data_IF_263213328688
#
_entry.id   IF_263213328688
#
_cell.length_a   1.000
_cell.length_b   1.000
_cell.length_c   1.000
_cell.angle_alpha   90.00
_cell.angle_beta   90.00
_cell.angle_gamma   90.00
#
_symmetry.space_group_name_H-M   'P 1'
#
loop_
_entity.id
_entity.type
_entity.pdbx_description
1 polymer ?
#
# COMPACT_ATOMS: atom_id res chain seq x y z
N UNK A 1 24.91 -8.59 21.64
CA UNK A 1 25.04 -7.89 20.65
C UNK A 1 24.00 -8.76 19.55
N UNK A 2 24.04 -8.17 17.81
CA UNK A 2 23.21 -8.68 17.55
C UNK A 2 23.81 -10.23 16.34
N UNK A 3 25.26 -10.22 16.21
CA UNK A 3 25.91 -10.23 15.96
C UNK A 3 25.64 -12.20 16.93
N UNK A 4 25.98 -12.24 17.91
CA UNK A 4 25.66 -13.70 18.58
C UNK A 4 23.79 -14.42 18.99
N UNK A 5 22.99 -13.57 18.59
CA UNK A 5 21.90 -13.52 18.09
C UNK A 5 21.95 -15.18 16.54
N UNK A 6 22.61 -14.10 15.70
CA UNK A 6 22.73 -14.87 14.28
C UNK A 6 23.45 -16.13 14.55
N UNK A 7 24.86 -16.45 15.09
CA UNK A 7 25.59 -17.61 15.42
C UNK A 7 24.34 -18.60 16.33
N UNK A 8 24.14 -17.91 16.76
CA UNK A 8 22.47 -19.02 17.74
C UNK A 8 21.61 -19.55 16.87
N UNK A 9 21.28 -18.78 16.24
CA UNK A 9 19.86 -18.68 15.34
C UNK A 9 20.70 -19.59 14.19
N UNK A 10 21.49 -19.65 13.61
CA UNK A 10 22.40 -20.70 12.27
C UNK A 10 22.38 -21.77 12.82
N UNK A 11 22.98 -21.95 14.13
CA UNK A 11 23.53 -23.54 14.86
C UNK A 11 22.23 -24.52 15.21
N UNK A 12 21.19 -23.53 15.31
CA UNK A 12 19.48 -24.17 15.75
C UNK A 12 18.82 -24.29 14.46
N UNK A 13 18.53 -23.65 13.29
CA UNK A 13 18.26 -24.11 12.23
C UNK A 13 18.81 -25.37 11.63
N UNK A 14 20.48 -25.17 11.45
CA UNK A 14 21.24 -26.48 11.13
C UNK A 14 21.06 -27.69 11.83
N UNK A 15 20.75 -27.58 13.19
CA UNK A 15 20.45 -28.95 14.41
C UNK A 15 19.13 -29.48 13.85
N UNK A 16 17.64 -28.38 13.31
CA UNK A 16 16.32 -29.15 12.97
C UNK A 16 16.65 -29.41 11.58
N UNK A 17 17.01 -28.94 10.74
CA UNK A 17 17.51 -29.39 9.24
C UNK A 17 17.40 -31.29 9.65
N UNK A 18 18.93 -31.29 10.63
CA UNK A 18 19.86 -32.53 10.15
C UNK A 18 18.92 -33.43 11.30
N UNK A 19 18.22 -32.95 12.04
CA UNK A 19 17.12 -34.00 12.56
C UNK A 19 15.76 -34.71 11.84
N UNK A 20 15.44 -33.76 11.34
CA UNK A 20 14.21 -33.48 10.10
C UNK A 20 14.78 -34.52 8.95
N UNK A 21 16.11 -34.70 8.80
CA UNK A 21 16.33 -35.17 7.65
C UNK A 21 16.92 -37.11 8.58
N UNK A 22 17.50 -36.93 9.96
CA UNK A 22 17.84 -38.29 10.06
C UNK A 22 16.26 -39.05 10.33
N UNK A 23 15.14 -38.50 10.90
CA UNK A 23 13.48 -38.77 11.03
C UNK A 23 12.83 -39.32 9.94
N UNK A 24 13.31 -38.41 8.80
CA UNK A 24 12.75 -38.91 7.21
C UNK A 24 13.45 -40.29 6.92
N UNK A 25 14.76 -40.28 6.64
CA UNK A 25 15.41 -41.19 6.14
C UNK A 25 15.09 -42.40 7.28
N UNK A 26 14.75 -42.86 8.69
CA UNK A 26 14.12 -43.42 9.16
C UNK A 26 12.73 -44.04 9.01
N UNK A 27 12.11 -43.01 8.51
CA UNK A 27 10.78 -43.21 7.82
C UNK A 27 10.43 -43.76 6.28
N UNK A 28 11.86 -43.73 5.83
CA UNK A 28 12.15 -44.33 4.53
C UNK A 28 11.73 -43.61 3.23
N UNK A 29 11.92 -42.40 3.39
CA UNK A 29 11.61 -40.80 2.58
C UNK A 29 12.83 -40.37 2.08
N UNK A 30 13.18 -40.58 1.07
CA UNK A 30 14.48 -40.35 0.18
C UNK A 30 14.83 -39.12 -0.39
N UNK A 31 13.28 -38.67 -0.56
CA UNK A 31 13.14 -37.39 -1.42
C UNK A 31 14.00 -35.95 -0.66
N UNK A 32 13.49 -35.85 0.43
CA UNK A 32 14.50 -34.91 1.74
C UNK A 32 15.82 -34.76 1.22
N UNK A 33 16.87 -35.89 1.08
CA UNK A 33 17.90 -35.89 0.28
C UNK A 33 18.27 -34.64 -0.66
N UNK A 34 17.30 -34.87 -1.95
CA UNK A 34 17.97 -33.94 -3.08
C UNK A 34 17.40 -32.69 -2.87
N UNK A 35 16.35 -32.19 -1.69
CA UNK A 35 16.07 -30.63 -1.48
C UNK A 35 17.36 -30.61 -0.55
N UNK A 36 18.07 -31.37 -0.05
CA UNK A 36 19.31 -31.20 0.91
C UNK A 36 20.48 -30.54 0.19
N UNK A 37 20.10 -30.84 -1.35
CA UNK A 37 21.52 -30.66 -1.90
C UNK A 37 21.92 -29.37 -2.36
N UNK A 38 20.04 -28.77 -2.78
CA UNK A 38 19.91 -27.39 -2.90
C UNK A 38 20.43 -26.30 -1.90
N UNK A 39 20.08 -26.59 -0.94
CA UNK A 39 20.46 -26.20 0.10
C UNK A 39 21.70 -25.95 0.67
N UNK A 40 22.02 -27.20 0.78
CA UNK A 40 24.10 -27.09 1.04
C UNK A 40 24.60 -26.50 -0.12
N UNK A 41 24.09 -26.62 -1.05
CA UNK A 41 24.91 -26.18 -2.27
C UNK A 41 24.58 -24.21 -2.14
N UNK A 42 24.08 -24.00 -1.65
CA UNK A 42 23.58 -22.17 -1.11
C UNK A 42 24.36 -22.34 0.33
N UNK A 43 24.52 -22.98 0.96
CA UNK A 43 25.70 -23.15 2.44
C UNK A 43 26.79 -23.21 1.84
N UNK A 44 27.32 -24.13 1.34
CA UNK A 44 28.78 -24.18 0.24
C UNK A 44 28.87 -22.59 -0.02
N UNK A 45 28.14 -22.13 -1.26
CA UNK A 45 28.72 -20.75 -1.40
C UNK A 45 29.02 -19.61 -1.12
N UNK A 46 28.45 -19.67 0.15
CA UNK A 46 28.32 -18.66 1.12
C UNK A 46 29.67 -19.22 2.31
N UNK A 47 29.60 -19.95 2.27
CA UNK A 47 30.36 -20.33 4.18
C UNK A 47 31.84 -20.98 3.60
N UNK A 48 32.19 -21.46 2.19
CA UNK A 48 32.90 -22.09 1.63
C UNK A 48 33.75 -21.02 0.71
N UNK A 49 33.27 -20.13 0.26
CA UNK A 49 33.55 -19.12 -0.95
C UNK A 49 33.30 -20.15 -2.55
N UNK A 50 32.56 -21.26 -2.51
CA UNK A 50 32.35 -21.63 -3.73
C UNK A 50 31.18 -20.92 -4.73
N UNK A 51 31.73 -20.00 -5.02
CA UNK A 51 30.58 -19.01 -6.04
C UNK A 51 29.99 -19.78 -7.03
N UNK A 52 30.73 -20.40 -7.94
CA UNK A 52 30.14 -21.09 -8.91
C UNK A 52 29.56 -22.88 -8.64
N UNK A 53 29.72 -22.86 -7.15
CA UNK A 53 28.51 -23.95 -6.85
C UNK A 53 27.70 -24.48 -7.53
N UNK A 54 27.37 -25.70 -8.16
CA UNK A 54 25.85 -25.97 -8.96
C UNK A 54 25.79 -27.11 -8.15
N UNK A 55 24.12 -27.59 -8.77
CA UNK A 55 23.60 -29.01 -8.46
C UNK A 55 23.80 -30.21 -9.82
N UNK A 56 24.44 -30.84 -9.80
CA UNK A 56 24.38 -31.44 -11.07
C UNK A 56 23.68 -32.27 -11.21
N UNK A 57 22.17 -32.51 -10.55
CA UNK A 57 21.28 -32.92 -10.82
C UNK A 57 20.06 -32.27 -11.35
N UNK A 58 20.32 -30.62 -11.15
CA UNK A 58 19.61 -29.89 -11.79
C UNK A 58 20.03 -29.18 -13.78
N UNK A 59 20.66 -29.67 -13.64
CA UNK A 59 21.65 -28.82 -15.08
C UNK A 59 22.25 -30.07 -15.67
N UNK A 60 22.32 -31.37 -15.23
CA UNK A 60 23.06 -32.49 -16.17
C UNK A 60 22.20 -33.58 -16.30
N UNK A 61 22.33 -34.78 -16.78
CA UNK A 61 21.84 -35.98 -16.91
C UNK A 61 21.39 -36.59 -15.47
N UNK A 62 20.21 -36.80 -15.05
CA UNK A 62 20.18 -37.51 -13.39
C UNK A 62 20.85 -38.71 -13.28
N UNK A 63 22.12 -38.63 -12.33
CA UNK A 63 22.87 -39.32 -11.42
C UNK A 63 24.20 -38.94 -11.99
N UNK A 64 24.70 -37.88 -11.80
CA UNK A 64 26.26 -37.44 -12.10
C UNK A 64 27.05 -38.70 -11.16
N UNK A 65 27.73 -39.81 -11.60
CA UNK A 65 28.01 -41.01 -10.94
C UNK A 65 29.16 -40.44 -9.22
N UNK A 66 28.47 -40.65 -8.40
CA UNK A 66 29.18 -40.19 -6.76
C UNK A 66 29.81 -38.35 -6.49
N UNK A 67 29.24 -38.04 -7.56
CA UNK A 67 29.03 -36.41 -6.68
C UNK A 67 27.67 -35.67 -6.94
N UNK A 68 27.61 -34.72 -5.84
CA UNK A 68 26.21 -34.69 -6.11
C UNK A 68 26.04 -32.49 -6.07
N UNK A 69 27.19 -31.74 -5.91
CA UNK A 69 27.62 -30.51 -6.71
C UNK A 69 28.83 -30.68 -6.84
N UNK A 70 29.39 -29.92 -7.75
CA UNK A 70 30.87 -29.08 -8.18
C UNK A 70 30.85 -27.33 -8.39
N UNK A 71 31.80 -27.50 -8.21
CA UNK A 71 32.55 -25.67 -8.65
C UNK A 71 33.62 -26.57 -9.87
N UNK A 72 33.68 -26.00 -10.75
CA UNK A 72 34.55 -25.84 -11.72
C UNK A 72 35.70 -25.19 -11.49
N UNK A 73 35.63 -23.79 -11.32
CA UNK A 73 36.73 -22.74 -11.54
C UNK A 73 37.05 -23.28 -9.79
N UNK A 74 37.07 -23.62 -8.76
CA UNK A 74 37.86 -23.99 -7.88
C UNK A 74 38.49 -25.42 -8.00
N UNK A 75 37.50 -26.50 -8.64
CA UNK A 75 37.69 -28.00 -8.68
C UNK A 75 37.92 -28.58 -7.67
N UNK A 76 36.18 -28.04 -7.27
CA UNK A 76 35.81 -28.84 -6.38
C UNK A 76 34.68 -29.67 -6.25
N UNK A 77 34.73 -30.95 -5.97
CA UNK A 77 33.60 -31.95 -6.11
C UNK A 77 32.85 -32.01 -4.33
N UNK A 78 31.47 -32.30 -4.37
CA UNK A 78 31.17 -32.44 -3.12
C UNK A 78 29.67 -33.56 -3.13
N UNK A 79 29.95 -34.73 -2.74
CA UNK A 79 29.17 -35.89 -2.52
C UNK A 79 28.16 -35.38 -1.29
N UNK A 80 26.91 -35.30 -1.20
CA UNK A 80 26.19 -35.15 -0.63
C UNK A 80 25.32 -36.81 0.05
N UNK A 81 25.66 -37.34 1.39
CA UNK A 81 24.23 -38.15 1.29
C UNK A 81 24.34 -38.51 3.04
N UNK A 82 22.95 -38.98 3.38
CA UNK A 82 22.61 -39.68 4.49
C UNK A 82 23.56 -40.09 5.79
N UNK A 83 24.22 -41.48 4.23
CA UNK A 83 24.66 -43.00 5.32
C UNK A 83 25.94 -42.46 5.59
N UNK A 84 26.13 -42.37 6.72
CA UNK A 84 27.65 -42.19 7.40
C UNK A 84 28.83 -43.33 7.24
N UNK A 85 27.86 -44.54 6.63
CA UNK A 85 29.04 -45.48 6.67
C UNK A 85 30.35 -45.45 5.79
N UNK A 86 31.32 -46.07 6.42
CA UNK A 86 32.73 -45.79 5.55
C UNK A 86 32.59 -46.81 4.46
N UNK A 87 32.08 -47.89 4.59
CA UNK A 87 31.25 -48.07 2.95
C UNK A 87 30.87 -47.98 1.82
N UNK A 88 30.29 -46.62 2.42
CA UNK A 88 29.49 -45.68 1.34
C UNK A 88 30.29 -44.80 1.08
N UNK A 89 31.28 -44.43 1.96
CA UNK A 89 32.33 -43.67 1.45
C UNK A 89 33.11 -44.02 0.72
N UNK A 90 33.49 -45.36 0.51
CA UNK A 90 34.86 -46.28 0.06
C UNK A 90 34.43 -45.84 -1.32
N UNK A 91 32.80 -46.57 -1.20
CA UNK A 91 32.00 -46.33 -2.54
C UNK A 91 31.86 -45.20 -3.39
N UNK A 92 31.37 -44.37 -2.96
CA UNK A 92 31.41 -42.90 -3.91
C UNK A 92 33.23 -42.66 -4.13
N UNK A 93 34.40 -43.03 -3.52
CA UNK A 93 35.63 -42.63 -4.01
C UNK A 93 36.17 -43.59 -4.84
N UNK A 94 35.27 -45.03 -4.50
CA UNK A 94 36.17 -45.45 -5.95
C UNK A 94 34.97 -45.44 -7.51
N UNK A 95 33.80 -44.84 -7.26
CA UNK A 95 32.80 -44.40 -8.38
C UNK A 95 33.59 -43.15 -9.13
N UNK A 96 33.81 -42.31 -7.95
CA UNK A 96 34.67 -41.08 -8.82
C UNK A 96 36.39 -41.69 -9.34
N UNK A 97 36.84 -42.33 -9.11
CA UNK A 97 38.13 -42.89 -9.22
C UNK A 97 37.73 -43.69 -10.47
N UNK A 98 36.80 -44.34 -10.95
CA UNK A 98 36.52 -45.24 -12.23
C UNK A 98 36.25 -44.48 -13.02
N UNK A 99 34.93 -43.27 -12.86
CA UNK A 99 34.95 -42.17 -13.84
C UNK A 99 35.93 -41.10 -14.14
N UNK A 100 37.12 -41.13 -13.49
CA UNK A 100 38.20 -40.30 -13.59
C UNK A 100 37.88 -38.90 -13.23
N UNK A 101 37.43 -38.65 -12.25
CA UNK A 101 36.51 -37.55 -11.88
C UNK A 101 37.79 -36.76 -11.01
N UNK A 102 38.81 -37.53 -10.57
CA UNK A 102 39.70 -37.01 -9.95
C UNK A 102 40.76 -36.73 -10.84
N UNK A 103 40.98 -36.62 -12.08
CA UNK A 103 41.28 -35.82 -12.82
C UNK A 103 40.45 -34.17 -13.28
N UNK A 104 39.68 -34.08 -12.96
CA UNK A 104 38.49 -32.91 -13.09
C UNK A 104 38.55 -31.72 -11.95
N UNK A 105 38.56 -32.83 -10.87
CA UNK A 105 38.55 -31.96 -9.19
C UNK A 105 39.94 -31.82 -8.67
N UNK A 106 40.26 -31.05 -7.96
CA UNK A 106 41.41 -31.30 -7.15
C UNK A 106 41.54 -31.98 -5.44
N UNK A 107 40.08 -31.32 -5.07
CA UNK A 107 39.55 -31.45 -3.90
C UNK A 107 37.70 -32.16 -3.80
N UNK A 108 37.70 -33.29 -3.09
CA UNK A 108 36.77 -33.95 -3.07
C UNK A 108 36.33 -34.05 -1.77
N UNK A 109 34.62 -33.50 -1.10
CA UNK A 109 34.38 -33.61 0.06
C UNK A 109 33.25 -34.23 0.10
N UNK A 110 32.78 -35.03 0.80
CA UNK A 110 31.68 -35.49 1.53
C UNK A 110 31.01 -35.35 2.19
N UNK A 111 29.97 -34.49 1.94
CA UNK A 111 28.65 -34.01 3.13
C UNK A 111 28.05 -34.96 3.47
N UNK A 112 27.86 -35.13 4.81
CA UNK A 112 27.14 -36.02 5.90
C UNK A 112 25.91 -35.30 6.37
N UNK A 113 24.43 -35.27 5.91
CA UNK A 113 23.60 -34.51 5.98
C UNK A 113 23.56 -34.91 7.93
N UNK A 114 23.52 -35.89 8.14
CA UNK A 114 23.15 -36.80 9.40
C UNK A 114 24.50 -36.57 9.93
N UNK A 115 24.92 -36.84 11.38
CA UNK A 115 26.00 -36.89 12.37
C UNK A 115 27.05 -37.80 11.50
N UNK A 116 28.40 -36.91 11.07
CA UNK A 116 29.42 -38.21 11.08
C UNK A 116 29.94 -39.82 11.90
N UNK A 117 30.37 -40.20 11.20
CA UNK A 117 30.99 -41.15 12.38
C UNK A 117 32.04 -40.98 13.38
N UNK A 118 32.43 -41.27 14.02
CA UNK A 118 32.98 -40.52 15.47
C UNK A 118 34.69 -40.85 14.86
N UNK A 119 34.98 -41.77 14.38
CA UNK A 119 36.11 -42.01 13.22
C UNK A 119 35.90 -43.18 12.12
N UNK A 120 36.85 -43.02 11.41
CA UNK A 120 36.61 -43.82 10.04
C UNK A 120 38.24 -44.41 9.92
N UNK A 121 38.83 -45.63 9.36
CA UNK A 121 40.01 -45.95 9.09
C UNK A 121 40.77 -45.40 8.10
N UNK A 122 41.52 -44.59 8.43
CA UNK A 122 42.39 -43.70 6.79
C UNK A 122 42.90 -44.90 6.27
N UNK A 123 44.17 -45.83 6.98
CA UNK A 123 44.41 -47.01 6.21
C UNK A 123 43.42 -47.36 4.63
N UNK A 124 42.34 -47.64 5.09
CA UNK A 124 40.65 -48.35 4.46
C UNK A 124 40.67 -47.21 3.13
N UNK A 125 40.57 -45.75 3.92
CA UNK A 125 40.07 -45.14 2.37
C UNK A 125 41.13 -44.75 2.03
N UNK A 126 42.76 -44.36 2.65
CA UNK A 126 44.09 -44.43 1.73
C UNK A 126 44.07 -45.60 0.37
N UNK A 127 43.88 -47.10 0.92
CA UNK A 127 44.09 -48.08 -0.02
C UNK A 127 42.83 -48.27 -1.24
N UNK A 128 41.39 -47.30 -1.15
CA UNK A 128 40.82 -46.76 -2.13
C UNK A 128 41.20 -45.79 -2.90
N UNK A 129 41.70 -44.38 -2.79
CA UNK A 129 42.12 -43.44 -3.20
C UNK A 129 43.29 -44.02 -3.69
N UNK A 130 44.18 -44.86 -3.50
CA UNK A 130 45.33 -45.60 -4.34
C UNK A 130 46.54 -44.40 -4.72
N UNK A 131 46.71 -43.61 -4.15
CA UNK A 131 47.41 -42.23 -4.64
C UNK A 131 46.86 -41.68 -5.51
N UNK A 132 45.42 -41.59 -6.11
CA UNK A 132 45.38 -40.91 -7.09
C UNK A 132 44.66 -39.63 -6.62
N UNK A 133 43.66 -39.72 -5.59
CA UNK A 133 43.31 -38.64 -4.74
C UNK A 133 44.29 -38.42 -3.51
N UNK A 134 44.44 -37.13 -3.18
CA UNK A 134 44.56 -36.44 -1.33
C UNK A 134 43.16 -36.24 -1.06
N UNK A 135 42.62 -37.33 0.00
CA UNK A 135 41.84 -37.04 1.07
C UNK A 135 41.79 -37.30 2.47
N UNK A 136 41.83 -36.09 3.14
CA UNK A 136 41.89 -36.07 4.29
C UNK A 136 40.74 -36.26 5.38
N UNK A 137 40.50 -37.16 5.85
CA UNK A 137 39.08 -37.52 6.77
C UNK A 137 39.04 -36.38 7.47
N UNK A 138 39.53 -35.86 7.86
CA UNK A 138 38.98 -34.77 9.09
C UNK A 138 38.74 -33.38 8.39
N UNK A 139 39.15 -33.13 6.80
CA UNK A 139 38.39 -32.20 6.67
C UNK A 139 37.87 -32.31 5.51
N UNK A 140 37.41 -33.53 4.67
CA UNK A 140 36.83 -34.01 3.83
C UNK A 140 35.80 -34.01 4.19
N UNK A 141 35.51 -34.67 5.40
CA UNK A 141 34.55 -35.27 5.78
C UNK A 141 33.38 -34.22 6.29
N UNK A 142 32.63 -33.70 5.89
CA UNK A 142 32.16 -32.93 7.09
C UNK A 142 30.66 -33.11 7.41
N UNK A 143 30.07 -32.58 8.38
CA UNK A 143 28.29 -32.21 8.66
C UNK A 143 27.80 -31.29 9.51
N UNK A 144 26.85 -30.97 9.60
CA UNK A 144 26.24 -29.64 10.40
C UNK A 144 26.90 -29.10 11.02
N UNK A 145 27.52 -30.31 11.38
CA UNK A 145 28.59 -29.09 13.18
C UNK A 145 30.14 -28.48 12.58
N UNK A 146 30.47 -29.10 11.80
CA UNK A 146 31.80 -28.56 10.77
C UNK A 146 31.10 -27.27 10.47
N UNK A 147 29.94 -27.61 9.39
CA UNK A 147 29.26 -26.06 8.66
C UNK A 147 28.51 -25.02 9.80
N UNK A 148 28.30 -25.26 11.34
CA UNK A 148 28.32 -24.09 12.50
C UNK A 148 29.33 -23.91 12.76
N UNK A 149 30.56 -24.67 13.27
CA UNK A 149 31.29 -24.18 13.73
C UNK A 149 31.91 -22.82 12.10
N UNK A 150 31.80 -23.36 10.97
CA UNK A 150 32.65 -22.39 10.10
C UNK A 150 31.64 -21.02 10.10
N UNK A 151 30.09 -20.94 10.43
CA UNK A 151 29.61 -20.01 10.37
C UNK A 151 29.50 -19.42 11.99
N UNK A 152 30.18 -19.55 12.65
CA UNK A 152 30.41 -19.28 13.98
C UNK A 152 31.53 -18.09 13.50
N UNK A 153 32.28 -18.38 12.74
CA UNK A 153 33.67 -17.51 12.59
C UNK A 153 33.37 -16.50 11.13
N UNK A 154 31.99 -16.72 10.36
CA UNK A 154 31.96 -16.32 8.92
C UNK A 154 31.29 -14.89 9.95
N UNK A 155 31.85 -13.32 8.58
CA UNK A 155 31.52 -12.62 9.19
C UNK A 155 30.06 -12.09 8.71
N UNK A 156 29.07 -11.43 10.06
CA UNK A 156 27.98 -10.94 9.90
C UNK A 156 27.33 -11.18 8.41
N UNK A 157 27.68 -10.43 7.23
CA UNK A 157 27.15 -10.56 6.00
C UNK A 157 26.84 -12.17 5.69
N UNK A 158 27.95 -12.54 5.39
CA UNK A 158 28.06 -14.16 4.95
C UNK A 158 27.14 -14.84 5.99
N UNK A 159 27.06 -15.09 6.84
CA UNK A 159 26.49 -15.55 8.24
C UNK A 159 24.81 -15.39 7.74
N UNK A 160 24.28 -14.23 7.32
CA UNK A 160 23.15 -13.54 7.39
C UNK A 160 22.39 -14.53 5.93
N UNK A 161 23.07 -14.48 4.67
CA UNK A 161 23.32 -14.88 3.65
C UNK A 161 22.81 -16.28 3.82
N UNK A 162 23.46 -17.62 4.64
CA UNK A 162 23.77 -18.27 4.92
C UNK A 162 22.47 -19.11 6.13
N UNK A 163 21.88 -17.97 6.65
CA UNK A 163 20.46 -17.87 7.13
C UNK A 163 19.47 -17.52 6.58
N UNK A 164 19.79 -17.00 5.49
CA UNK A 164 18.64 -16.17 4.71
C UNK A 164 18.29 -17.81 4.16
N UNK A 165 19.30 -18.81 3.15
CA UNK A 165 18.92 -20.06 2.62
C UNK A 165 18.04 -21.00 2.99
N UNK A 166 18.50 -20.99 4.54
CA UNK A 166 18.31 -22.05 5.16
C UNK A 166 16.99 -21.57 5.77
N UNK A 167 16.18 -20.21 5.74
CA UNK A 167 15.33 -19.71 5.95
C UNK A 167 14.47 -19.71 5.07
N UNK A 168 14.79 -19.91 3.91
CA UNK A 168 13.61 -19.88 2.66
C UNK A 168 13.46 -21.21 2.88
N UNK A 169 14.21 -22.23 2.72
CA UNK A 169 13.83 -23.64 2.70
C UNK A 169 12.97 -24.03 3.86
N UNK A 170 12.99 -24.01 5.08
CA UNK A 170 12.16 -24.34 6.43
C UNK A 170 10.40 -23.75 6.75
N UNK A 171 10.67 -22.58 6.20
CA UNK A 171 9.77 -21.70 5.94
C UNK A 171 8.81 -21.92 4.56
N UNK A 172 9.37 -22.25 3.51
CA UNK A 172 8.44 -22.52 1.78
C UNK A 172 8.10 -21.10 1.50
N UNK A 173 8.21 -20.14 1.93
CA UNK A 173 8.34 -18.66 1.79
C UNK A 173 10.26 -17.50 1.98
N UNK A 174 10.47 -16.62 1.05
CA UNK A 174 11.54 -16.06 1.05
C UNK A 174 10.84 -14.82 2.47
N UNK A 175 12.31 -14.81 3.37
CA UNK A 175 12.25 -13.60 4.15
C UNK A 175 12.00 -12.45 3.92
N UNK A 176 11.01 -12.01 4.60
CA UNK A 176 10.31 -10.90 4.88
C UNK A 176 9.03 -10.58 4.37
N UNK A 177 8.32 -11.85 3.98
CA UNK A 177 6.85 -12.04 3.82
C UNK A 177 6.03 -12.99 4.30
N UNK A 178 6.95 -13.32 5.44
CA UNK A 178 5.81 -13.86 6.57
C UNK A 178 5.87 -13.07 7.72
N UNK A 179 4.74 -13.45 8.87
CA UNK A 179 4.20 -12.64 9.87
C UNK A 179 4.92 -12.17 11.05
N UNK A 180 6.05 -13.69 10.55
CA UNK A 180 6.75 -13.72 11.98
C UNK A 180 8.22 -12.81 11.64
N UNK A 181 8.81 -12.09 10.30
CA UNK A 181 9.78 -11.81 10.27
C UNK A 181 9.04 -9.94 10.15
N UNK A 182 7.72 -9.83 10.31
CA UNK A 182 6.88 -8.79 10.85
C UNK A 182 6.77 -8.54 12.80
N UNK A 183 7.96 -8.15 13.09
CA UNK A 183 8.06 -7.98 14.84
C UNK A 183 7.77 -6.48 14.83
N UNK A 184 6.82 -5.58 14.51
CA UNK A 184 6.74 -4.38 15.22
C UNK A 184 6.34 -4.30 16.28
N UNK A 185 6.85 -3.43 17.29
CA UNK A 185 6.88 -3.31 18.65
C UNK A 185 5.23 -3.45 18.99
N UNK A 186 5.22 -4.33 20.06
CA UNK A 186 3.40 -4.25 20.39
C UNK A 186 3.18 -2.89 21.33
N UNK A 187 4.43 -2.05 21.53
CA UNK A 187 3.80 -0.87 22.66
C UNK A 187 4.60 0.41 21.68
N UNK A 188 4.24 1.51 21.53
CA UNK A 188 2.87 1.86 22.09
C UNK A 188 2.17 1.43 20.72
N UNK A 189 0.80 1.38 21.20
CA UNK A 189 -0.40 0.65 20.54
C UNK A 189 -0.88 2.09 19.57
N UNK A 190 -0.78 1.66 18.79
CA UNK A 190 -1.10 2.97 17.57
C UNK A 190 -2.74 3.06 17.29
N UNK A 191 -3.43 4.25 17.50
CA UNK A 191 -4.67 4.58 16.40
C UNK A 191 -5.00 4.55 15.13
N UNK A 192 -4.99 2.97 14.07
CA UNK A 192 -5.62 3.50 13.07
C UNK A 192 -6.90 4.60 12.81
N UNK A 193 -6.47 5.85 11.63
CA UNK A 193 -7.64 6.57 11.03
C UNK A 193 -8.13 6.33 9.86
N UNK A 194 -9.09 5.95 9.69
CA UNK A 194 -9.43 5.73 7.96
C UNK A 194 -9.76 7.18 7.48
N UNK A 195 -9.84 7.43 6.14
CA UNK A 195 -10.31 8.29 5.64
C UNK A 195 -11.71 8.85 5.52
N UNK A 196 -12.37 8.13 6.18
CA UNK A 196 -13.91 8.03 6.91
C UNK A 196 -14.14 9.05 7.54
N UNK A 197 -15.47 10.31 7.02
CA UNK A 197 -16.17 10.67 8.64
C UNK A 197 -17.31 10.45 8.33
N UNK A 198 -17.72 10.48 9.48
CA UNK A 198 -19.47 9.93 9.73
C UNK A 198 -20.38 11.32 8.45
N UNK A 199 -21.05 10.67 8.45
CA UNK A 199 -21.68 11.64 7.49
C UNK A 199 -23.45 11.54 7.70
N UNK A 200 -24.35 12.60 8.05
CA UNK A 200 -25.68 12.53 8.32
C UNK A 200 -26.45 13.33 7.60
N UNK A 201 -27.82 12.73 7.11
CA UNK A 201 -28.38 13.90 6.44
C UNK A 201 -29.90 13.54 7.13
N UNK A 202 -30.58 14.58 6.42
CA UNK A 202 -32.08 14.44 6.55
C UNK A 202 -33.03 13.33 6.93
N UNK A 203 -33.86 12.79 7.79
CA UNK A 203 -34.62 11.29 7.47
C UNK A 203 -35.44 11.36 7.03
N UNK A 204 -36.27 12.73 6.06
CA UNK A 204 -36.99 12.55 5.49
C UNK A 204 -37.13 13.10 3.80
N UNK A 205 -37.49 12.04 3.08
CA UNK A 205 -37.39 12.50 1.62
C UNK A 205 -38.49 12.88 1.13
N UNK A 206 -38.15 13.26 0.24
CA UNK A 206 -39.87 14.32 -0.23
C UNK A 206 -39.40 13.85 -2.24
N UNK A 207 -40.68 13.24 -2.64
CA UNK A 207 -40.29 12.94 -4.11
C UNK A 207 -41.96 12.97 -4.66
N UNK A 208 -41.94 13.57 -5.74
CA UNK A 208 -42.96 14.36 -6.61
C UNK A 208 -42.87 14.21 -7.92
N UNK A 209 -43.61 14.44 -8.73
CA UNK A 209 -43.63 14.36 -10.47
C UNK A 209 -43.55 15.96 -10.61
N UNK A 210 -43.08 15.76 -11.52
CA UNK A 210 -42.20 17.63 -12.43
C UNK A 210 -43.96 17.58 -13.09
N UNK A 211 -44.15 19.02 -13.29
CA UNK A 211 -44.96 19.22 -13.66
C UNK A 211 -45.32 19.22 -15.63
N UNK A 212 -46.10 18.84 -16.12
CA UNK A 212 -46.32 18.72 -17.70
C UNK A 212 -45.31 19.59 -18.51
N UNK A 213 -45.58 21.07 -17.83
CA UNK A 213 -44.88 22.12 -19.26
C UNK A 213 -43.24 21.94 -18.59
N UNK A 214 -42.79 21.77 -17.02
CA UNK A 214 -41.07 21.51 -17.63
C UNK A 214 -40.71 20.18 -17.91
N UNK A 215 -41.23 18.69 -18.10
CA UNK A 215 -41.12 18.15 -18.79
C UNK A 215 -41.01 18.38 -20.56
N UNK A 216 -42.14 18.91 -20.91
CA UNK A 216 -41.73 18.87 -22.07
C UNK A 216 -40.57 19.89 -22.93
N UNK A 217 -39.78 20.34 -21.77
CA UNK A 217 -39.15 20.76 -22.55
C UNK A 217 -37.85 19.77 -22.08
N UNK A 218 -37.89 18.77 -21.04
CA UNK A 218 -36.95 18.54 -20.68
C UNK A 218 -36.66 16.34 -21.74
N UNK A 219 -36.52 16.98 -23.10
CA UNK A 219 -36.56 16.00 -23.51
C UNK A 219 -34.91 15.80 -23.97
N UNK A 220 -33.75 15.73 -23.12
CA UNK A 220 -32.39 16.05 -22.98
C UNK A 220 -32.27 14.63 -21.98
N UNK A 221 -31.53 14.16 -22.38
CA UNK A 221 -30.11 13.18 -21.70
C UNK A 221 -30.13 13.86 -20.27
N UNK A 222 -29.95 14.71 -20.35
CA UNK A 222 -29.25 15.70 -19.22
C UNK A 222 -30.38 16.39 -18.34
N UNK A 223 -31.43 15.74 -17.49
CA UNK A 223 -32.27 16.81 -17.18
C UNK A 223 -32.48 17.74 -16.29
N UNK A 224 -31.63 17.21 -15.68
CA UNK A 224 -31.27 18.42 -14.37
C UNK A 224 -30.70 19.96 -15.08
N UNK A 225 -29.82 19.40 -16.23
CA UNK A 225 -28.94 20.32 -16.80
C UNK A 225 -30.71 21.63 -17.51
N UNK A 226 -31.14 20.86 -18.11
CA UNK A 226 -32.46 21.07 -19.00
C UNK A 226 -33.49 21.91 -17.75
N UNK A 227 -33.48 21.31 -16.57
CA UNK A 227 -34.56 21.98 -15.46
C UNK A 227 -33.42 23.25 -15.33
N UNK A 228 -32.55 23.23 -14.75
CA UNK A 228 -31.87 24.93 -14.42
C UNK A 228 -32.07 25.71 -15.39
N UNK A 229 -31.95 25.21 -17.11
CA UNK A 229 -32.52 26.14 -17.66
C UNK A 229 -33.79 27.05 -17.72
N UNK A 230 -34.74 26.03 -17.91
CA UNK A 230 -35.85 25.94 -17.02
C UNK A 230 -36.64 27.16 -16.30
N UNK A 231 -35.89 26.89 -15.09
CA UNK A 231 -35.77 27.65 -13.94
C UNK A 231 -34.98 29.44 -13.99
N UNK A 232 -33.73 29.58 -14.54
CA UNK A 232 -33.29 30.64 -15.54
C UNK A 232 -34.39 31.25 -16.23
N UNK A 233 -35.03 30.83 -17.38
CA UNK A 233 -35.79 31.71 -18.22
C UNK A 233 -37.16 31.86 -17.01
N UNK A 234 -37.28 31.73 -16.31
CA UNK A 234 -38.54 31.59 -15.15
C UNK A 234 -37.73 32.82 -14.50
N UNK A 235 -36.84 33.40 -14.52
CA UNK A 235 -35.90 34.13 -13.42
C UNK A 235 -36.35 33.48 -12.18
N UNK A 236 -36.35 32.71 -12.02
CA UNK A 236 -37.01 32.22 -10.29
C UNK A 236 -34.96 31.48 -10.20
N UNK A 237 -34.77 31.29 -8.62
CA UNK A 237 -33.94 30.26 -8.32
C UNK A 237 -33.93 29.27 -7.63
N UNK A 238 -33.37 28.36 -7.57
CA UNK A 238 -33.94 26.99 -6.86
C UNK A 238 -32.47 26.51 -6.37
N UNK A 239 -32.38 26.32 -4.91
CA UNK A 239 -31.67 25.52 -4.45
C UNK A 239 -30.94 24.20 -5.20
N UNK A 240 -29.72 23.74 -5.10
CA UNK A 240 -28.93 22.89 -5.91
C UNK A 240 -29.26 21.54 -5.37
N UNK A 241 -29.70 21.00 -4.04
CA UNK A 241 -29.82 20.06 -3.67
C UNK A 241 -31.16 19.24 -3.87
N UNK A 242 -31.13 19.13 -5.10
CA UNK A 242 -32.03 17.80 -5.57
C UNK A 242 -31.60 17.04 -6.68
N UNK A 243 -31.99 16.00 -7.13
CA UNK A 243 -32.18 15.01 -8.36
C UNK A 243 -33.33 15.24 -8.79
N UNK A 244 -33.36 14.82 -10.26
CA UNK A 244 -34.51 14.39 -11.21
C UNK A 244 -34.00 12.73 -11.66
N UNK A 245 -35.24 12.24 -11.28
CA UNK A 245 -35.11 10.52 -12.02
C UNK A 245 -36.20 9.98 -11.90
N UNK A 246 -36.49 9.68 -13.49
CA UNK A 246 -37.91 9.34 -13.88
C UNK A 246 -38.76 10.20 -13.50
N UNK A 247 -38.54 11.46 -14.51
CA UNK A 247 -39.45 11.90 -14.55
C UNK A 247 -39.93 13.26 -13.17
N UNK A 248 -39.45 12.47 -11.37
CA UNK A 248 -39.40 13.01 -10.61
C UNK A 248 -38.62 13.61 -10.12
N UNK A 249 -38.74 14.98 -9.07
CA UNK A 249 -37.97 15.26 -8.60
C UNK A 249 -37.93 15.03 -6.67
N UNK A 250 -36.53 14.68 -6.96
CA UNK A 250 -36.08 13.78 -5.49
C UNK A 250 -35.37 14.85 -4.38
N UNK A 251 -35.31 15.05 -3.45
CA UNK A 251 -34.85 16.31 -2.44
C UNK A 251 -35.32 15.90 -0.94
N UNK A 252 -34.29 16.54 -0.12
CA UNK A 252 -34.52 16.46 1.02
C UNK A 252 -35.38 18.38 1.50
N UNK A 253 -35.92 18.84 0.49
CA UNK A 253 -36.47 20.04 1.05
C UNK A 253 -38.21 19.68 0.60
N UNK A 254 -38.49 20.07 1.57
CA UNK A 254 -40.48 19.65 2.12
C UNK A 254 -41.10 19.92 0.65
N UNK A 255 -41.47 19.31 -0.43
CA UNK A 255 -41.93 19.72 -1.26
C UNK A 255 -44.07 19.68 -1.00
N UNK A 256 -44.33 20.09 0.09
CA UNK A 256 -45.79 19.87 0.51
C UNK A 256 -45.79 22.00 0.73
N UNK A 257 -44.79 22.26 1.26
CA UNK A 257 -44.51 23.61 1.09
C UNK A 257 -44.83 24.26 -0.17
N UNK A 258 -46.15 25.27 -0.21
CA UNK A 258 -46.40 26.13 -1.34
C UNK A 258 -45.81 27.07 -1.76
N UNK A 259 -45.34 27.65 -0.77
CA UNK A 259 -43.67 28.56 -0.31
C UNK A 259 -43.03 28.63 -0.80
N UNK A 260 -42.47 27.08 -0.79
CA UNK A 260 -41.01 26.28 -0.99
C UNK A 260 -40.50 26.19 -2.68
N UNK A 261 -39.39 26.23 -2.63
CA UNK A 261 -38.53 27.14 -3.73
C UNK A 261 -39.09 25.84 -4.97
N UNK A 262 -39.27 24.66 -4.30
CA UNK A 262 -39.68 23.81 -5.67
C UNK A 262 -41.25 24.08 -6.34
N UNK A 263 -42.16 24.36 -5.54
CA UNK A 263 -43.36 24.43 -5.61
C UNK A 263 -43.78 24.75 -6.96
N UNK A 264 -42.81 25.50 -8.08
CA UNK A 264 -43.59 25.54 -9.22
C UNK A 264 -43.30 24.69 -10.17
N UNK A 265 -42.37 23.81 -9.71
CA UNK A 265 -41.75 22.64 -10.71
C UNK A 265 -42.44 21.03 -10.45
N UNK A 266 -43.38 20.96 -9.33
CA UNK A 266 -44.05 19.38 -9.12
C UNK A 266 -45.37 19.77 -8.76
N UNK A 267 -45.74 18.68 -8.97
CA UNK A 267 -47.31 18.41 -8.76
C UNK A 267 -47.59 18.70 -7.07
N UNK A 268 -47.88 19.00 -6.28
CA UNK A 268 -48.71 18.89 -4.83
C UNK A 268 -49.23 17.91 -4.61
N UNK A 269 -50.41 17.31 -5.65
CA UNK A 269 -51.05 16.67 -4.93
C UNK A 269 -50.16 14.39 -5.51
N UNK A 270 -48.80 14.78 -6.09
CA UNK A 270 -48.23 13.66 -6.07
C UNK A 270 -46.79 13.15 -5.29
N UNK A 271 -47.34 14.49 -3.99
CA UNK A 271 -45.87 14.60 -3.48
C UNK A 271 -46.14 12.97 -2.23
N UNK A 272 -44.89 12.58 -2.56
CA UNK A 272 -44.68 11.42 -1.47
C UNK A 272 -43.49 11.60 -0.49
N UNK A 273 -43.96 10.89 0.84
CA UNK A 273 -42.78 10.73 1.67
C UNK A 273 -41.96 9.72 1.89
N UNK A 274 -40.65 9.46 2.29
CA UNK A 274 -39.85 8.63 2.33
C UNK A 274 -38.78 8.49 3.69
N UNK A 275 -38.42 7.76 4.57
CA UNK A 275 -37.41 7.45 4.61
C UNK A 275 -35.95 7.23 3.94
N UNK A 276 -34.83 7.82 3.76
CA UNK A 276 -34.32 8.02 3.04
C UNK A 276 -33.27 5.98 2.62
N UNK A 277 -33.77 5.55 3.95
CA UNK A 277 -33.63 4.16 3.52
C UNK A 277 -34.43 3.37 2.85
N UNK A 278 -35.69 3.38 2.76
CA UNK A 278 -36.63 2.97 1.57
C UNK A 278 -36.42 3.04 0.44
N UNK A 279 -35.80 3.88 0.11
CA UNK A 279 -34.91 4.77 -0.75
C UNK A 279 -33.29 4.13 -1.95
N UNK A 280 -32.85 4.11 -0.59
CA UNK A 280 -31.37 3.40 -1.26
C UNK A 280 -31.28 2.13 -1.27
N UNK A 281 -32.24 1.73 -0.09
CA UNK A 281 -31.93 -0.48 -0.50
C UNK A 281 -32.94 -1.01 -1.51
N UNK A 282 -33.63 -0.15 -2.20
CA UNK A 282 -33.91 -0.62 -3.28
C UNK A 282 -33.03 -1.40 -4.00
N UNK A 283 -32.00 -0.98 -4.79
CA UNK A 283 -31.47 -1.24 -5.53
C UNK A 283 -29.87 -0.27 -5.88
N UNK A 284 -28.62 -1.35 -6.67
CA UNK A 284 -27.78 -0.38 -6.70
C UNK A 284 -27.75 1.14 -7.67
N UNK A 285 -28.93 0.95 -8.48
CA UNK A 285 -29.28 2.52 -9.08
C UNK A 285 -30.11 3.32 -8.26
N UNK A 286 -31.04 3.27 -7.28
CA UNK A 286 -31.46 3.58 -6.52
C UNK A 286 -30.40 4.45 -5.44
N UNK A 287 -29.06 3.46 -4.95
CA UNK A 287 -28.28 4.12 -3.79
C UNK A 287 -27.81 5.10 -4.76
N UNK A 288 -27.16 5.17 -6.55
CA UNK A 288 -26.26 5.90 -7.28
C UNK A 288 -26.96 7.11 -6.95
N UNK A 289 -28.59 7.05 -7.16
CA UNK A 289 -29.58 8.62 -7.17
C UNK A 289 -29.31 9.47 -6.08
N UNK A 290 -29.72 8.35 -5.24
CA UNK A 290 -29.10 9.09 -3.52
C UNK A 290 -27.65 9.33 -3.46
N UNK A 291 -26.72 8.88 -3.51
CA UNK A 291 -25.16 9.21 -3.64
C UNK A 291 -25.21 10.59 -4.43
N UNK A 292 -26.27 10.71 -5.25
CA UNK A 292 -26.21 11.73 -6.15
C UNK A 292 -26.86 13.26 -5.55
N UNK A 293 -27.90 13.25 -5.11
CA UNK A 293 -28.18 14.20 -4.02
C UNK A 293 -27.62 14.07 -2.65
N UNK A 294 -27.29 12.99 -2.35
CA UNK A 294 -26.04 14.02 -0.71
C UNK A 294 -24.62 14.19 -1.28
N UNK A 295 -23.74 14.25 -2.72
CA UNK A 295 -23.21 14.89 -3.64
C UNK A 295 -23.76 16.52 -3.53
N UNK A 296 -24.97 16.67 -3.99
CA UNK A 296 -25.59 17.96 -4.48
C UNK A 296 -26.28 18.62 -3.26
N UNK A 297 -26.46 17.78 -2.13
CA UNK A 297 -27.03 18.97 -0.53
C UNK A 297 -25.43 19.28 -0.11
N UNK A 298 -23.94 18.47 -0.34
CA UNK A 298 -22.60 18.86 0.17
C UNK A 298 -22.37 20.04 -0.74
N UNK A 299 -22.72 19.92 -1.77
CA UNK A 299 -22.16 21.21 -3.18
C UNK A 299 -23.04 22.64 -2.51
N UNK A 300 -24.10 22.52 -2.03
CA UNK A 300 -25.31 23.72 -1.80
C UNK A 300 -24.41 23.73 -0.41
N UNK A 301 -23.95 23.33 0.56
CA UNK A 301 -23.42 23.52 2.18
C UNK A 301 -22.48 24.20 1.86
N UNK A 302 -20.99 23.53 0.88
CA UNK A 302 -20.11 24.14 1.04
C UNK A 302 -19.75 25.06 0.14
N UNK A 303 -20.91 25.33 -0.53
CA UNK A 303 -21.11 26.71 -2.11
C UNK A 303 -21.14 27.90 -0.76
N UNK A 304 -21.53 28.30 0.04
CA UNK A 304 -21.99 29.27 1.16
C UNK A 304 -20.94 29.40 1.89
N UNK A 305 -20.04 28.27 1.76
CA UNK A 305 -18.36 28.65 3.09
C UNK A 305 -17.60 28.88 2.03
N UNK A 306 -17.75 29.24 0.59
CA UNK A 306 -16.71 29.86 -0.67
C UNK A 306 -16.25 28.36 -0.68
N UNK A 307 -16.71 27.64 -1.35
CA UNK A 307 -15.80 25.65 -1.32
C UNK A 307 -16.43 25.66 -2.76
N UNK A 308 -16.19 25.75 -4.07
CA UNK A 308 -16.16 25.43 -5.28
C UNK A 308 -16.03 24.08 -5.77
N UNK A 309 -17.44 23.21 -6.12
CA UNK A 309 -17.19 21.80 -6.97
C UNK A 309 -17.21 22.18 -8.60
N UNK A 310 -15.66 21.32 -8.64
CA UNK A 310 -15.06 20.95 -10.28
C UNK A 310 -15.50 19.93 -10.83
N UNK A 311 -16.58 19.91 -11.57
CA UNK A 311 -17.09 19.00 -12.35
C UNK A 311 -16.47 17.49 -13.08
N UNK A 312 -15.53 18.41 -13.97
CA UNK A 312 -14.54 18.00 -15.02
C UNK A 312 -13.43 16.80 -13.65
N UNK A 313 -12.97 17.55 -12.93
CA UNK A 313 -11.91 17.09 -12.14
C UNK A 313 -12.27 16.63 -10.62
N UNK A 314 -14.08 16.71 -10.62
CA UNK A 314 -14.50 15.78 -9.66
C UNK A 314 -14.01 16.09 -7.93
N UNK A 315 -13.67 17.23 -7.79
CA UNK A 315 -13.03 17.95 -6.20
C UNK A 315 -13.47 19.52 -5.95
N UNK A 316 -13.59 19.25 -4.35
CA UNK A 316 -13.85 20.55 -4.15
C UNK A 316 -12.75 21.68 -4.36
N UNK A 317 -12.55 22.75 -4.27
CA UNK A 317 -11.54 24.27 -4.39
C UNK A 317 -11.71 25.05 -3.55
N UNK A 318 -11.23 25.20 -2.54
CA UNK A 318 -11.44 27.13 -1.38
C UNK A 318 -10.86 27.99 -2.61
N UNK A 319 -11.99 28.67 -2.46
CA UNK A 319 -12.27 30.31 -3.00
C UNK A 319 -11.12 30.89 -2.48
N UNK A 320 -10.85 32.33 -2.33
CA UNK A 320 -10.31 33.92 -1.06
C UNK A 320 -11.67 33.89 -0.64
N UNK A 321 -11.92 34.29 0.37
CA UNK A 321 -13.11 34.76 0.92
C UNK A 321 -13.69 36.15 0.42
N UNK A 322 -13.04 36.95 -0.04
CA UNK A 322 -13.49 37.57 -1.24
C UNK A 322 -12.54 37.99 -2.45
N UNK A 323 -13.19 38.22 -4.13
CA UNK A 323 -12.58 37.56 -4.86
C UNK A 323 -11.45 38.79 -5.25
N UNK A 324 -11.03 39.41 -4.70
CA UNK A 324 -10.18 40.75 -3.87
C UNK A 324 -8.84 40.24 -3.37
N UNK A 325 -9.21 39.00 -2.63
CA UNK A 325 -8.23 38.67 -2.04
C UNK A 325 -7.44 37.28 -2.55
N UNK A 326 -5.52 37.60 -1.92
CA UNK A 326 -4.71 36.55 -2.97
C UNK A 326 -4.59 35.95 -1.89
N UNK A 327 -4.97 35.64 -0.18
CA UNK A 327 -4.69 34.65 -0.03
C UNK A 327 -5.80 34.28 1.29
N UNK A 328 -5.98 33.26 1.42
CA UNK A 328 -7.44 32.50 2.21
C UNK A 328 -6.49 31.58 3.15
N UNK A 329 -6.12 31.46 4.41
CA UNK A 329 -5.67 30.73 5.80
C UNK A 329 -7.03 30.85 6.71
N UNK A 330 -7.34 29.20 7.09
CA UNK A 330 -8.60 28.65 8.37
C UNK A 330 -7.41 28.23 9.49
N UNK A 331 -7.44 29.03 10.60
CA UNK A 331 -7.07 28.14 12.01
C UNK A 331 -8.23 27.35 12.20
N UNK A 332 -7.23 26.21 12.82
CA UNK A 332 -8.25 25.08 13.33
C UNK A 332 -7.45 24.39 14.37
N UNK A 333 -8.19 23.28 14.77
CA UNK A 333 -7.76 22.75 16.15
C UNK A 333 -7.76 20.98 16.28
N UNK A 334 -6.67 21.18 15.66
CA UNK A 334 -5.95 19.95 16.25
C UNK A 334 -5.78 19.22 17.64
N UNK A 335 -4.65 18.19 17.74
CA UNK A 335 -4.16 18.33 19.08
C UNK A 335 -3.20 19.47 19.89
N UNK A 336 -3.31 20.79 18.64
CA UNK A 336 -2.51 21.76 19.07
C UNK A 336 -3.03 22.89 17.68
N UNK A 337 -3.26 24.12 17.84
CA UNK A 337 -3.67 25.16 17.25
C UNK A 337 -3.39 25.29 15.87
N UNK A 338 -3.70 25.22 14.50
CA UNK A 338 -2.39 25.37 13.44
C UNK A 338 -3.23 26.75 12.95
N UNK A 339 -3.21 26.97 11.91
CA UNK A 339 -3.00 27.37 10.41
C UNK A 339 -3.05 26.78 9.12
N UNK A 340 -3.61 26.38 8.33
CA UNK A 340 -4.17 26.03 6.95
C UNK A 340 -4.01 27.31 5.68
N UNK A 341 -2.99 27.56 4.94
CA UNK A 341 -3.40 27.89 3.64
C UNK A 341 -4.39 27.20 2.69
N UNK A 342 -5.54 28.07 2.32
CA UNK A 342 -6.04 27.08 1.41
C UNK A 342 -6.67 27.66 0.02
N UNK A 343 -6.49 28.71 -0.05
CA UNK A 343 -6.38 29.71 -1.63
C UNK A 343 -4.95 30.75 -1.15
N UNK A 344 -3.86 30.79 -2.55
CA UNK A 344 -3.17 31.44 -2.96
C UNK A 344 -2.78 31.87 -3.85
N UNK A 345 -3.34 33.44 -4.54
CA UNK A 345 -2.44 33.72 -6.14
C UNK A 345 -1.41 34.61 -5.65
N UNK A 346 -0.67 33.87 -6.42
CA UNK A 346 0.64 34.54 -6.94
C UNK A 346 0.63 35.34 -8.65
N UNK A 347 1.74 36.46 -8.21
CA UNK A 347 1.83 37.03 -9.77
C UNK A 347 3.24 36.79 -10.30
N UNK A 348 3.56 37.28 -11.36
CA UNK A 348 4.31 37.16 -11.97
C UNK A 348 6.03 38.37 -11.54
N UNK A 349 7.03 38.22 -10.83
CA UNK A 349 8.29 39.33 -10.63
C UNK A 349 8.27 40.34 -11.78
N UNK A 350 8.35 39.42 -13.19
CA UNK A 350 8.68 40.67 -14.51
C UNK A 350 7.40 41.41 -14.46
N UNK A 351 5.88 41.15 -14.41
CA UNK A 351 4.96 41.99 -14.55
C UNK A 351 3.58 41.28 -13.30
N UNK A 352 3.52 42.37 -12.54
CA UNK A 352 2.60 42.46 -11.10
C UNK A 352 1.23 42.47 -11.43
N UNK A 353 0.75 42.82 -13.02
CA UNK A 353 -0.34 42.47 -13.39
C UNK A 353 -1.25 40.96 -13.96
N UNK A 354 0.00 40.30 -14.32
CA UNK A 354 0.08 38.51 -14.81
C UNK A 354 -0.06 37.85 -13.58
N UNK A 355 -0.70 37.40 -12.97
CA UNK A 355 -1.20 35.83 -12.60
C UNK A 355 -0.03 34.74 -13.08
N UNK A 356 1.22 34.40 -11.84
CA UNK A 356 1.56 33.28 -12.39
C UNK A 356 1.21 31.87 -11.74
N UNK A 357 0.61 32.25 -10.91
CA UNK A 357 -0.29 30.91 -10.61
C UNK A 357 -1.30 30.97 -9.23
N UNK A 358 -2.43 30.20 -9.49
CA UNK A 358 -3.64 30.28 -8.51
C UNK A 358 -3.37 28.53 -8.01
N UNK A 359 -3.24 28.74 -6.72
CA UNK A 359 -3.35 27.12 -6.33
C UNK A 359 -4.62 27.32 -4.84
N UNK A 360 -5.38 26.29 -4.92
CA UNK A 360 -6.26 25.84 -4.13
C UNK A 360 -6.05 24.76 -3.39
N UNK A 361 -6.69 24.69 -2.04
CA UNK A 361 -6.16 23.26 -1.51
C UNK A 361 -7.46 22.78 -1.75
N UNK A 362 -8.05 21.56 -1.98
CA UNK A 362 -8.88 21.14 -2.61
C UNK A 362 -9.19 19.49 -2.03
N UNK A 363 -10.17 18.98 -2.34
CA UNK A 363 -10.55 17.83 -2.21
C UNK A 363 -11.37 17.21 -2.39
N UNK A 364 -10.95 15.77 -3.03
CA UNK A 364 -12.71 14.89 -3.67
C UNK A 364 -13.01 14.11 -2.69
N UNK A 365 -14.64 13.38 -2.55
CA UNK A 365 -15.23 12.96 -1.53
C UNK A 365 -16.16 11.56 -2.26
N UNK A 366 -15.80 10.46 -1.67
CA UNK A 366 -17.06 9.84 -2.13
C UNK A 366 -18.03 9.29 -0.93
N UNK A 367 -19.13 8.90 -1.29
CA UNK A 367 -20.20 8.29 -0.49
C UNK A 367 -19.66 6.98 0.31
N UNK A 368 -19.36 6.64 1.32
CA UNK A 368 -19.53 4.68 1.59
C UNK A 368 -20.04 4.77 2.59
N UNK A 369 -21.30 3.44 2.26
CA UNK A 369 -21.94 2.87 3.28
C UNK A 369 -21.28 1.68 3.89
N UNK A 370 -20.99 1.51 5.22
CA UNK A 370 -20.69 -0.04 6.15
C UNK A 370 -21.84 -0.26 6.96
N UNK A 371 -22.47 -0.92 6.77
CA UNK A 371 -23.73 -1.90 7.03
C UNK A 371 -24.75 -0.73 7.06
N UNK A 372 -25.15 0.34 7.91
CA UNK A 372 -26.42 0.90 8.11
C UNK A 372 -25.70 2.23 8.36
N UNK A 373 -24.63 2.53 8.17
CA UNK A 373 -24.02 4.20 8.62
C UNK A 373 -23.53 4.29 7.11
N UNK A 374 -23.71 5.92 7.25
CA UNK A 374 -22.97 6.72 5.96
C UNK A 374 -21.80 7.31 6.25
N UNK A 375 -20.59 7.27 5.63
CA UNK A 375 -19.46 7.58 5.71
C UNK A 375 -19.01 8.36 4.44
N UNK A 376 -18.14 9.81 4.73
CA UNK A 376 -17.72 10.60 3.78
C UNK A 376 -15.94 10.13 3.43
N UNK A 377 -15.96 9.39 2.41
CA UNK A 377 -14.56 9.41 2.73
C UNK A 377 -13.98 10.44 1.64
N UNK A 378 -12.90 11.03 2.37
CA UNK A 378 -12.11 12.40 2.07
C UNK A 378 -10.60 11.81 1.84
N UNK A 379 -10.82 12.70 0.10
CA UNK A 379 -9.32 12.46 -0.19
C UNK A 379 -8.62 13.95 -0.22
N UNK A 380 -7.89 14.71 0.69
CA UNK A 380 -6.63 15.94 0.32
C UNK A 380 -6.02 15.84 -0.68
N UNK A 381 -6.01 16.89 -1.74
CA UNK A 381 -5.39 17.55 -3.07
C UNK A 381 -5.17 19.10 -3.34
N UNK A 382 -4.20 19.08 -4.23
CA UNK A 382 -4.19 20.63 -4.30
C UNK A 382 -4.73 21.04 -5.77
N UNK A 383 -5.29 22.07 -6.14
CA UNK A 383 -5.71 22.03 -7.67
C UNK A 383 -5.25 23.31 -8.09
N UNK A 384 -4.52 23.19 -8.93
CA UNK A 384 -3.87 24.79 -9.95
C UNK A 384 -4.78 24.87 -10.89
N UNK A 385 -5.30 26.35 -10.82
CA UNK A 385 -6.02 27.16 -11.90
C UNK A 385 -5.92 28.20 -12.49
N UNK A 386 -5.87 29.14 -13.58
CA UNK A 386 -6.25 30.30 -14.13
C UNK A 386 -7.71 30.77 -14.74
N UNK A 387 -7.50 31.84 -14.82
CA UNK A 387 -8.71 32.73 -14.80
C UNK A 387 -9.67 33.47 -13.98
N UNK A 388 -10.18 33.96 -13.91
CA UNK A 388 -11.68 34.28 -12.82
C UNK A 388 -12.29 33.57 -13.18
N UNK A 389 -12.46 32.47 -13.55
CA UNK A 389 -13.46 31.49 -13.40
C UNK A 389 -12.81 30.07 -13.07
N UNK A 390 -11.53 30.14 -12.68
CA UNK A 390 -10.65 29.26 -11.70
C UNK A 390 -10.27 28.07 -12.90
N UNK A 391 -10.23 27.94 -14.10
CA UNK A 391 -10.45 27.03 -15.14
C UNK A 391 -8.84 26.13 -14.69
N UNK A 392 -8.93 24.91 -14.97
CA UNK A 392 -7.69 24.19 -14.46
C UNK A 392 -6.39 24.64 -15.39
N UNK A 393 -5.40 24.67 -14.67
CA UNK A 393 -4.52 25.00 -15.58
C UNK A 393 -3.58 23.72 -16.12
N UNK A 394 -2.98 24.07 -17.46
CA UNK A 394 -2.25 23.11 -18.83
C UNK A 394 -1.14 22.32 -17.43
N UNK A 395 -0.40 23.92 -16.80
CA UNK A 395 0.83 23.01 -16.41
C UNK A 395 0.46 22.69 -14.41
N UNK A 396 -1.22 22.00 -14.38
CA UNK A 396 -1.19 21.82 -13.01
C UNK A 396 -0.44 20.41 -12.71
N UNK A 397 -0.54 19.52 -12.98
CA UNK A 397 0.29 18.28 -13.10
C UNK A 397 1.56 18.56 -12.54
N UNK A 398 1.86 19.10 -13.72
CA UNK A 398 3.78 19.23 -12.88
C UNK A 398 3.66 20.22 -11.19
N UNK A 399 2.70 20.90 -11.17
CA UNK A 399 2.93 21.71 -10.06
C UNK A 399 2.26 21.21 -8.90
N UNK A 400 1.15 20.03 -9.05
CA UNK A 400 0.71 19.24 -8.08
C UNK A 400 1.80 18.22 -7.33
N UNK A 401 2.59 17.61 -8.56
CA UNK A 401 3.70 16.66 -8.28
C UNK A 401 4.81 17.34 -7.61
N UNK A 402 5.44 18.45 -8.07
CA UNK A 402 6.51 19.07 -7.03
C UNK A 402 5.84 19.27 -5.98
N UNK A 403 3.96 19.29 -5.54
CA UNK A 403 3.74 19.48 -4.02
C UNK A 403 4.19 18.62 -3.41
N UNK A 404 3.32 17.42 -4.06
CA UNK A 404 3.36 15.97 -3.50
C UNK A 404 4.23 15.21 -3.03
N UNK A 405 5.27 15.51 -3.73
CA UNK A 405 6.58 15.36 -3.61
C UNK A 405 7.60 16.01 -2.07
N UNK A 406 7.26 16.94 -1.89
CA UNK A 406 7.66 18.15 -0.67
C UNK A 406 6.97 16.80 0.97
N UNK A 407 5.62 16.62 0.43
CA UNK A 407 4.49 16.20 1.30
C UNK A 407 4.96 14.75 1.92
N UNK A 408 4.93 14.78 3.09
CA UNK A 408 5.23 13.67 3.82
C UNK A 408 3.82 12.90 4.35
N UNK A 409 3.94 11.64 4.74
CA UNK A 409 2.64 10.96 5.27
C UNK A 409 2.07 12.02 6.53
N UNK A 410 2.57 12.53 7.58
CA UNK A 410 2.36 13.05 8.42
C UNK A 410 1.61 14.99 7.82
N UNK A 411 2.06 14.66 7.03
CA UNK A 411 1.44 16.28 6.84
C UNK A 411 0.15 16.22 5.83
N UNK A 412 0.04 14.46 4.87
CA UNK A 412 -1.17 14.19 4.54
C UNK A 412 -2.55 14.00 6.03
N UNK A 413 -1.70 13.35 6.61
CA UNK A 413 -2.80 12.95 7.90
C UNK A 413 -3.49 14.30 8.22
N UNK A 414 -2.34 15.29 8.07
CA UNK A 414 -2.55 16.58 9.01
C UNK A 414 -3.96 17.42 7.85
N UNK A 415 -3.57 17.14 6.47
CA UNK A 415 -4.30 17.48 5.42
C UNK A 415 -6.12 17.21 6.21
N UNK A 416 -5.85 16.34 5.90
CA UNK A 416 -6.70 14.90 6.16
C UNK A 416 -7.88 15.57 7.33
N UNK A 417 -7.39 15.68 8.54
CA UNK A 417 -7.96 16.24 10.26
C UNK A 417 -8.36 17.62 9.89
N UNK A 418 -7.15 18.53 9.18
CA UNK A 418 -7.97 20.18 8.85
C UNK A 418 -9.45 20.14 8.37
N UNK A 419 -9.90 18.97 6.91
CA UNK A 419 -11.05 19.53 6.34
C UNK A 419 -12.09 18.51 7.62
N UNK A 420 -11.61 17.55 7.86
CA UNK A 420 -12.96 16.97 8.71
C UNK A 420 -13.14 17.94 10.12
N UNK A 421 -11.76 18.91 11.23
CA UNK A 421 -12.27 19.51 12.06
C UNK A 421 -13.25 20.95 11.07
N UNK A 422 -12.62 21.36 10.00
CA UNK A 422 -13.25 22.81 9.33
C UNK A 422 -14.88 22.03 9.21
N UNK A 423 -15.02 21.07 8.05
CA UNK A 423 -16.26 20.44 8.08
C UNK A 423 -17.07 19.91 8.75
N UNK A 424 -16.95 19.65 10.35
CA UNK A 424 -17.46 19.75 11.92
C UNK A 424 -18.20 21.04 11.96
N UNK A 425 -16.67 22.41 12.07
CA UNK A 425 -17.16 23.61 12.43
C UNK A 425 -17.83 24.49 11.77
N UNK A 426 -18.41 23.65 10.65
CA UNK A 426 -19.56 24.63 9.65
C UNK A 426 -20.94 24.06 10.45
N UNK A 427 -21.22 22.91 10.90
CA UNK A 427 -22.41 22.76 11.38
C UNK A 427 -22.57 23.35 12.57
N UNK A 428 -21.66 23.68 13.36
CA UNK A 428 -21.80 25.29 14.63
C UNK A 428 -21.97 26.26 13.83
N UNK A 429 -21.39 26.56 12.60
CA UNK A 429 -21.62 28.31 12.33
C UNK A 429 -23.09 28.14 11.75
N UNK A 430 -23.31 26.89 11.16
CA UNK A 430 -25.11 26.79 10.35
C UNK A 430 -25.71 26.68 11.33
N UNK A 431 -25.54 26.69 12.90
CA UNK A 431 -26.66 26.07 13.82
C UNK A 431 -27.05 27.71 13.93
N UNK A 432 -26.19 29.04 14.01
CA UNK A 432 -26.27 30.68 14.13
C UNK A 432 -27.09 31.10 13.28
N UNK A 433 -26.68 30.59 12.20
CA UNK A 433 -27.48 31.64 10.93
C UNK A 433 -28.95 31.32 10.57
N UNK A 434 -30.04 32.33 10.99
CA UNK A 434 -31.06 32.45 10.54
C UNK A 434 -32.10 31.89 9.29
N UNK A 435 -31.06 32.10 8.07
CA UNK A 435 -31.10 31.38 6.91
C UNK A 435 -31.30 30.34 6.55
N UNK A 436 -30.67 29.68 7.79
CA UNK A 436 -30.26 28.00 7.54
C UNK A 436 -31.27 27.24 8.16
N UNK A 437 -31.59 27.58 9.12
CA UNK A 437 -32.69 26.61 10.48
C UNK A 437 -33.59 26.12 8.99
N UNK A 438 -34.26 26.80 7.98
CA UNK A 438 -35.49 26.12 7.22
C UNK A 438 -34.68 25.27 6.38
N UNK A 439 -33.31 25.09 5.94
CA UNK A 439 -32.96 24.51 4.75
C UNK A 439 -32.68 22.69 5.66
N UNK A 440 -32.80 21.97 5.05
CA UNK A 440 -32.43 20.39 4.98
C UNK A 440 -30.72 20.31 5.32
N UNK A 441 -30.42 20.00 6.17
CA UNK A 441 -28.98 20.14 6.09
C UNK A 441 -28.15 18.93 6.30
N UNK A 442 -26.86 18.44 5.44
CA UNK A 442 -25.97 17.35 5.82
C UNK A 442 -24.88 17.60 6.93
N UNK A 443 -24.51 17.45 7.81
CA UNK A 443 -24.34 17.44 8.98
C UNK A 443 -22.54 15.96 9.21
N UNK A 444 -21.92 16.43 9.92
CA UNK A 444 -20.88 15.30 9.99
C UNK A 444 -20.52 15.08 11.49
N UNK A 445 -20.03 14.05 12.10
CA UNK A 445 -19.68 13.29 12.98
C UNK A 445 -18.14 13.10 12.98
N UNK A 446 -17.88 12.48 13.26
CA UNK A 446 -16.22 11.14 13.73
C UNK A 446 -16.13 11.11 12.78
N UNK A 447 -14.63 10.83 12.83
CA UNK A 447 -13.35 10.20 12.51
C UNK A 447 -13.68 8.62 12.59
N UNK A 448 -13.59 7.65 11.71
CA UNK A 448 -13.68 6.15 11.99
C UNK A 448 -12.72 6.02 12.10
N UNK A 449 -11.85 5.28 13.63
CA UNK A 449 -10.46 4.96 13.84
C UNK A 449 -10.50 3.54 14.80
N UNK A 450 -9.66 2.74 14.73
CA UNK A 450 -9.64 1.98 15.03
C UNK A 450 -8.56 1.83 15.98
N UNK A 451 -8.24 1.05 17.25
CA UNK A 451 -7.53 1.08 18.54
C UNK A 451 -6.26 -0.15 18.63
N UNK A 452 -6.47 -0.73 16.84
CA UNK A 452 -5.56 -2.10 16.83
C UNK A 452 -4.40 -2.26 16.28
N UNK A 453 -3.96 -0.79 15.89
CA UNK A 453 -2.81 -0.63 15.09
C UNK A 453 -1.51 -1.15 15.66
N UNK A 454 -0.76 -1.89 14.85
CA UNK A 454 1.27 -1.78 15.59
C UNK A 454 1.55 -0.81 15.19
N UNK A 455 2.37 -0.41 15.82
CA UNK A 455 3.44 0.68 15.83
C UNK A 455 4.23 0.72 14.82
N UNK A 456 3.81 1.40 13.79
CA UNK A 456 4.93 1.63 12.61
C UNK A 456 5.97 2.77 12.72
N UNK A 457 7.12 2.50 12.33
CA UNK A 457 8.30 3.67 12.90
C UNK A 457 8.48 3.99 11.53
N UNK A 458 7.94 5.38 11.51
CA UNK A 458 7.80 6.22 9.96
C UNK A 458 9.24 6.16 9.40
N UNK A 459 10.38 6.47 10.02
CA UNK A 459 11.95 7.05 9.85
C UNK A 459 12.63 5.47 9.07
N UNK A 460 11.84 4.17 8.80
CA UNK A 460 12.35 3.59 8.49
C UNK A 460 11.20 3.32 6.92
N UNK A 461 10.29 4.36 6.46
CA UNK A 461 9.69 4.40 5.34
C UNK A 461 9.89 5.66 4.81
N UNK A 462 10.86 6.52 5.35
CA UNK A 462 11.56 7.90 4.74
C UNK A 462 11.90 7.31 3.99
N UNK A 463 11.81 8.00 2.32
CA UNK A 463 12.32 8.21 1.15
C UNK A 463 14.04 7.69 1.58
N UNK A 464 14.94 6.71 1.20
CA UNK A 464 16.65 6.82 0.98
C UNK A 464 16.62 7.77 0.74
N UNK A 465 17.20 8.77 1.01
CA UNK A 465 17.96 10.27 0.81
C UNK A 465 18.37 10.07 -0.64
N UNK A 466 18.12 10.37 -1.52
CA UNK A 466 18.69 10.85 -2.76
C UNK A 466 19.27 11.87 -2.60
N UNK A 467 20.27 12.13 -2.24
CA UNK A 467 21.23 12.91 -2.30
C UNK A 467 20.96 13.99 -3.61
N UNK A 468 20.59 15.16 -3.41
CA UNK A 468 19.81 15.98 -4.73
C UNK A 468 21.51 16.21 -5.34
N UNK A 469 21.77 15.88 -6.01
CA UNK A 469 22.96 16.18 -6.86
C UNK A 469 22.39 17.60 -7.03
N UNK A 470 23.23 19.10 -6.35
CA UNK A 470 23.22 20.02 -6.83
C UNK A 470 21.97 21.14 -7.51
N UNK A 471 21.21 21.49 -6.81
CA UNK A 471 19.78 22.55 -6.92
C UNK A 471 20.15 23.67 -7.87
N UNK A 472 21.17 23.72 -8.80
CA UNK A 472 21.57 24.47 -9.65
C UNK A 472 20.70 24.79 -11.42
N UNK A 473 19.57 23.07 -11.43
CA UNK A 473 18.77 23.17 -12.49
C UNK A 473 17.28 23.58 -12.58
N UNK A 474 16.79 23.65 -11.17
CA UNK A 474 15.91 24.45 -10.67
C UNK A 474 15.43 25.66 -10.89
N UNK A 475 16.51 26.08 -10.73
CA UNK A 475 16.30 27.98 -10.76
C UNK A 475 15.78 28.26 -12.49
N UNK A 476 15.96 26.86 -13.53
CA UNK A 476 15.73 27.43 -14.88
C UNK A 476 13.77 27.41 -15.13
N UNK A 477 13.47 26.98 -14.11
CA UNK A 477 11.84 26.59 -14.74
C UNK A 477 11.17 27.45 -13.94
N UNK A 478 11.59 28.91 -13.15
CA UNK A 478 11.02 30.23 -12.80
C UNK A 478 11.35 30.93 -13.95
N UNK A 479 12.18 30.57 -15.07
CA UNK A 479 12.10 31.38 -16.12
C UNK A 479 12.14 30.86 -17.62
N UNK A 480 10.50 30.69 -17.90
CA UNK A 480 10.34 30.98 -19.17
C UNK A 480 8.84 31.05 -19.37
#
# INVERSE_FOLDING_TARGET
MKHLRLTSQFSEDLAKLSREVETSVAMGHLDINKVCEDIFCGLFRELYGLKNIRNLNEEEKQNFPGIDLDDQEERVAIQVTSDKSLEKIKNSLSTIISHRLHEKYDRIIIYILTRKQGSYSVESINKVCDGKIEFDVSSDILDYRDLAARGANAPPRILKRALDILGAYMRGCDIGLADQDFDPPDEPPETLSANLLEFYFPQTLYIAELLPEVLEEMKSRHQRTALGNFVRRQQLSVPSDYVVNADRLVTFHNLENRDGPFAFLVDEGTVETFQPSEYYDIDEDYERVFKSLLRLSLQQKLYRHRVLWKHIEKQFIFLPTHDTNNTRTITWSGQKIATRSVFERKYKNNDPDKVLSTRHFSFSVSFVRIKNDWYLSITPDWFFSHGDQYRQSLYGDKLISGKKKQEKNRSVFDHFRFLCSWLSDLDSEDLFSEDVMSSPQVTFGQILTFGSGRYLNESLWEPLGVLEKDDSEQRKLDIR
#
